data_IF_846335642451
#
_entry.id   IF_846335642451
#
_cell.length_a   1.000
_cell.length_b   1.000
_cell.length_c   1.000
_cell.angle_alpha   90.00
_cell.angle_beta   90.00
_cell.angle_gamma   90.00
#
_symmetry.space_group_name_H-M   'P 1'
#
loop_
_entity.id
_entity.type
_entity.pdbx_description
1 polymer ?
#
# COMPACT_ATOMS: atom_id res chain seq x y z
N UNK A 1 17.66 14.03 -3.99
CA UNK A 1 16.70 12.57 -4.40
C UNK A 1 16.21 13.05 -6.16
N UNK A 2 17.42 12.29 -7.12
CA UNK A 2 16.26 12.77 -8.14
C UNK A 2 15.23 11.29 -8.76
N UNK A 3 14.63 11.70 -9.23
CA UNK A 3 13.42 10.61 -8.98
C UNK A 3 13.40 9.68 -10.07
N UNK A 4 13.60 8.05 -9.99
CA UNK A 4 13.71 7.67 -10.78
C UNK A 4 13.27 7.34 -12.41
N UNK A 5 13.44 7.29 -13.58
CA UNK A 5 13.40 7.46 -14.68
C UNK A 5 11.72 6.42 -14.67
N UNK A 6 11.97 5.49 -14.10
CA UNK A 6 10.74 4.39 -14.28
C UNK A 6 9.66 5.50 -13.11
N UNK A 7 10.02 6.28 -12.05
CA UNK A 7 8.91 6.94 -10.99
C UNK A 7 8.32 7.87 -11.99
N UNK A 8 9.18 8.43 -12.77
CA UNK A 8 8.40 9.49 -13.79
C UNK A 8 7.60 8.69 -15.05
N UNK A 9 7.69 7.51 -15.53
CA UNK A 9 6.82 6.87 -16.20
C UNK A 9 5.53 6.63 -15.78
N UNK A 10 5.87 5.75 -14.45
CA UNK A 10 4.87 5.83 -13.57
C UNK A 10 3.81 6.58 -13.38
N UNK A 11 4.28 7.91 -13.21
CA UNK A 11 3.72 9.45 -12.71
C UNK A 11 2.77 9.72 -13.78
N UNK A 12 3.79 9.35 -14.95
CA UNK A 12 2.53 10.21 -16.64
C UNK A 12 1.55 9.58 -16.77
N UNK A 13 1.44 7.66 -16.71
CA UNK A 13 0.40 6.61 -16.55
C UNK A 13 -0.40 6.78 -15.44
N UNK A 14 -0.46 7.53 -14.44
CA UNK A 14 -1.52 7.84 -13.50
C UNK A 14 -1.83 9.07 -13.61
N UNK A 15 -1.49 10.10 -14.28
CA UNK A 15 -1.89 11.35 -14.74
C UNK A 15 -3.16 10.89 -15.84
N UNK A 16 -2.55 10.15 -17.31
CA UNK A 16 -3.29 9.71 -18.35
C UNK A 16 -4.68 9.25 -17.53
N UNK A 17 -4.50 8.50 -16.69
CA UNK A 17 -5.32 7.63 -16.71
C UNK A 17 -6.85 8.27 -15.50
N UNK A 18 -6.25 8.94 -14.76
CA UNK A 18 -7.08 9.52 -13.72
C UNK A 18 -7.67 10.88 -14.95
N UNK A 19 -7.12 11.72 -15.81
CA UNK A 19 -7.31 12.58 -17.03
C UNK A 19 -8.67 11.91 -17.66
N UNK A 20 -8.39 10.27 -18.28
CA UNK A 20 -9.30 9.77 -19.07
C UNK A 20 -10.55 9.32 -18.14
N UNK A 21 -10.70 9.05 -16.96
CA UNK A 21 -12.12 8.48 -15.98
C UNK A 21 -12.45 9.62 -15.58
N UNK A 22 -12.02 11.25 -15.41
CA UNK A 22 -12.55 12.55 -15.01
C UNK A 22 -13.85 12.48 -16.28
N UNK A 23 -12.67 12.59 -17.86
CA UNK A 23 -13.48 12.56 -19.01
C UNK A 23 -14.98 11.59 -19.32
N UNK A 24 -14.36 10.15 -19.04
CA UNK A 24 -15.52 9.33 -18.94
C UNK A 24 -17.02 9.47 -18.24
N UNK A 25 -16.34 9.78 -17.06
CA UNK A 25 -17.42 9.92 -15.83
C UNK A 25 -18.37 11.65 -16.35
N UNK A 26 -17.82 12.53 -17.03
CA UNK A 26 -18.21 13.83 -17.19
C UNK A 26 -18.82 13.97 -18.32
N UNK A 27 -18.42 13.02 -19.47
CA UNK A 27 -19.37 12.55 -20.63
C UNK A 27 -20.95 11.89 -20.33
N UNK A 28 -20.63 10.54 -19.18
CA UNK A 28 -21.75 10.13 -19.15
C UNK A 28 -22.83 11.09 -18.09
N UNK A 29 -22.18 11.38 -17.32
CA UNK A 29 -23.02 13.14 -16.75
C UNK A 29 -23.78 13.77 -17.54
N UNK A 30 -23.03 14.13 -18.32
CA UNK A 30 -23.42 15.07 -19.50
C UNK A 30 -24.76 14.71 -20.52
N UNK A 31 -24.74 13.06 -20.42
CA UNK A 31 -25.13 12.73 -21.30
C UNK A 31 -26.58 12.34 -20.45
N UNK A 32 -27.11 12.24 -19.11
CA UNK A 32 -27.62 11.96 -18.38
C UNK A 32 -28.27 13.33 -18.28
N UNK A 33 -27.65 14.56 -17.49
CA UNK A 33 -28.26 15.73 -18.21
C UNK A 33 -29.21 16.21 -19.30
N UNK A 34 -28.60 16.00 -20.61
CA UNK A 34 -29.25 16.31 -22.02
C UNK A 34 -30.07 15.24 -21.46
N UNK A 35 -30.56 14.08 -21.10
CA UNK A 35 -31.54 12.98 -20.89
C UNK A 35 -32.88 13.58 -20.42
N UNK A 36 -32.48 14.01 -19.02
CA UNK A 36 -33.00 14.24 -17.92
C UNK A 36 -33.84 16.19 -18.33
N UNK A 37 -33.03 16.63 -19.21
CA UNK A 37 -33.40 18.02 -19.76
C UNK A 37 -34.48 18.28 -20.90
N UNK A 38 -34.08 17.05 -21.87
CA UNK A 38 -35.23 16.97 -23.57
C UNK A 38 -35.47 15.39 -23.21
N UNK A 39 -35.83 14.45 -22.14
CA UNK A 39 -36.56 13.64 -23.11
C UNK A 39 -37.40 13.57 -21.09
N UNK A 40 -36.86 13.73 -20.30
CA UNK A 40 -38.12 14.06 -19.42
C UNK A 40 -38.94 14.91 -19.39
N UNK A 41 -40.27 14.45 -19.01
CA UNK A 41 -41.38 15.75 -19.22
C UNK A 41 -41.93 15.10 -18.00
N UNK A 42 -42.20 16.07 -17.20
CA UNK A 42 -42.64 16.61 -16.19
C UNK A 42 -43.91 17.10 -15.74
N UNK A 43 -45.55 16.76 -15.36
CA UNK A 43 -46.50 17.75 -15.77
C UNK A 43 -46.32 18.46 -14.49
N UNK A 44 -46.94 20.02 -14.80
CA UNK A 44 -46.60 20.67 -13.61
C UNK A 44 -47.84 20.67 -12.66
N UNK A 45 -48.78 19.58 -13.03
CA UNK A 45 -50.03 19.42 -11.94
C UNK A 45 -49.62 18.16 -11.68
N UNK A 46 -48.35 17.44 -11.53
CA UNK A 46 -48.54 16.18 -10.75
C UNK A 46 -48.69 15.85 -9.56
N UNK A 47 -49.63 15.68 -8.83
CA UNK A 47 -49.60 15.56 -7.28
C UNK A 47 -48.51 14.83 -6.48
N UNK A 48 -47.37 14.19 -7.06
CA UNK A 48 -45.97 13.43 -6.90
C UNK A 48 -45.19 14.64 -7.04
N UNK A 49 -44.83 15.63 -7.51
CA UNK A 49 -43.91 16.30 -7.46
C UNK A 49 -43.13 16.85 -5.80
N UNK A 50 -44.44 17.13 -5.07
CA UNK A 50 -43.92 17.16 -3.67
C UNK A 50 -43.42 16.11 -3.14
N UNK A 51 -43.84 14.70 -3.07
CA UNK A 51 -43.43 13.72 -2.88
C UNK A 51 -41.77 13.37 -3.46
N UNK A 52 -41.42 13.93 -4.60
CA UNK A 52 -40.64 13.69 -5.28
C UNK A 52 -39.03 14.02 -4.85
N UNK A 53 -39.49 15.38 -4.24
CA UNK A 53 -38.87 16.35 -3.46
C UNK A 53 -38.39 15.84 -2.14
N UNK A 54 -39.06 15.93 -1.65
CA UNK A 54 -39.13 15.24 -0.46
C UNK A 54 -38.29 14.02 -0.48
N UNK A 55 -38.12 13.49 -1.18
CA UNK A 55 -37.44 12.02 -1.39
C UNK A 55 -36.06 12.39 -1.70
N UNK A 56 -35.78 13.37 -2.58
CA UNK A 56 -34.61 13.98 -3.31
C UNK A 56 -33.89 14.39 -2.33
N UNK A 57 -34.48 15.54 -1.57
CA UNK A 57 -34.18 16.09 -0.17
C UNK A 57 -33.21 15.31 0.77
N UNK A 58 -34.26 14.05 1.26
CA UNK A 58 -33.91 12.77 2.54
C UNK A 58 -32.76 12.29 1.58
N UNK A 59 -33.05 12.21 0.55
CA UNK A 59 -31.80 11.53 -0.10
C UNK A 59 -30.25 12.22 -0.49
N UNK A 60 -30.18 13.25 -0.53
CA UNK A 60 -29.68 14.20 -0.60
C UNK A 60 -28.60 14.06 0.95
N UNK A 61 -29.50 14.71 2.00
CA UNK A 61 -29.24 14.64 3.61
C UNK A 61 -28.16 13.57 3.88
N UNK A 62 -29.04 12.44 3.19
CA UNK A 62 -28.54 10.77 3.78
C UNK A 62 -27.45 10.42 3.36
N UNK A 63 -27.13 11.15 2.03
CA UNK A 63 -26.37 10.79 1.21
C UNK A 63 -24.52 11.66 1.54
N UNK A 64 -25.26 12.58 2.10
CA UNK A 64 -24.03 13.80 2.52
C UNK A 64 -23.79 13.12 4.06
N UNK A 65 -24.30 12.67 4.73
CA UNK A 65 -24.43 11.93 6.34
C UNK A 65 -23.54 10.69 5.87
N UNK A 66 -23.79 9.87 4.97
CA UNK A 66 -22.90 8.71 4.45
C UNK A 66 -21.31 9.05 3.70
N UNK A 67 -21.35 10.01 3.11
CA UNK A 67 -19.82 10.80 2.80
C UNK A 67 -19.26 10.63 4.11
N UNK A 68 -19.71 12.49 4.95
CA UNK A 68 -19.14 12.57 5.61
C UNK A 68 -18.75 11.18 7.04
N UNK A 69 -19.40 10.21 6.96
CA UNK A 69 -19.25 9.05 7.75
C UNK A 69 -17.79 8.27 6.65
N UNK A 70 -18.00 8.27 5.58
CA UNK A 70 -17.07 7.53 4.92
C UNK A 70 -15.47 8.32 4.95
N UNK A 71 -15.76 9.88 5.36
CA UNK A 71 -14.44 10.30 5.58
C UNK A 71 -13.90 10.23 6.65
N UNK A 72 -14.40 10.20 7.35
CA UNK A 72 -14.15 9.53 9.04
C UNK A 72 -13.02 8.07 8.63
N UNK A 73 -13.20 7.26 8.27
CA UNK A 73 -13.15 5.94 8.61
C UNK A 73 -11.60 6.12 7.05
N UNK A 74 -11.87 7.29 6.28
CA UNK A 74 -10.74 7.36 5.23
C UNK A 74 -9.46 8.71 5.82
N UNK A 75 -10.06 9.11 6.52
CA UNK A 75 -9.02 10.25 7.05
C UNK A 75 -7.81 9.48 8.49
N UNK A 76 -8.21 8.62 8.49
CA UNK A 76 -7.57 7.73 9.60
C UNK A 76 -6.25 7.32 9.17
N UNK A 77 -6.05 6.93 7.57
CA UNK A 77 -5.17 6.12 7.06
C UNK A 77 -4.53 7.03 6.07
N UNK A 78 -5.07 8.02 5.31
CA UNK A 78 -3.97 8.73 4.30
C UNK A 78 -4.54 10.37 4.34
N UNK A 79 -4.01 11.07 4.39
CA UNK A 79 -3.87 12.45 4.37
C UNK A 79 -3.96 13.24 3.04
N UNK A 80 -3.39 12.59 1.60
CA UNK A 80 -3.62 13.15 0.82
C UNK A 80 -4.39 12.26 -0.70
N UNK A 81 -5.22 11.31 -0.13
CA UNK A 81 -5.81 10.42 -1.38
C UNK A 81 -7.43 10.91 -1.58
N UNK A 82 -7.25 12.17 -2.69
CA UNK A 82 -8.14 12.37 -3.45
C UNK A 82 -8.11 13.28 -3.98
N UNK A 83 -7.77 13.23 -5.78
CA UNK A 83 -7.58 14.17 -6.73
C UNK A 83 -9.16 15.08 -6.72
N UNK A 84 -10.21 15.24 -6.18
CA UNK A 84 -11.50 15.87 -5.46
C UNK A 84 -11.19 16.23 -3.92
N UNK A 85 -11.68 17.69 -4.24
CA UNK A 85 -10.94 18.47 -2.34
C UNK A 85 -12.11 17.89 -2.00
N UNK A 86 -12.37 16.76 -0.42
CA UNK A 86 -13.46 16.96 -0.13
C UNK A 86 -14.72 17.84 -0.31
N UNK A 87 -14.19 18.90 0.57
CA UNK A 87 -15.04 20.24 0.56
C UNK A 87 -15.23 20.67 0.13
N UNK A 88 -15.06 20.60 -1.66
CA UNK A 88 -16.38 20.54 -3.06
C UNK A 88 -17.17 19.77 -3.20
N UNK A 89 -17.20 18.83 -2.71
CA UNK A 89 -18.17 17.79 -2.55
C UNK A 89 -19.25 18.00 -1.46
N UNK A 90 -18.67 18.39 -0.49
CA UNK A 90 -19.69 18.79 1.04
C UNK A 90 -20.21 20.09 0.51
N UNK A 91 -19.72 20.91 -0.17
CA UNK A 91 -20.33 22.21 -0.52
C UNK A 91 -21.63 21.84 -1.66
N UNK A 92 -21.65 21.31 -2.71
CA UNK A 92 -22.00 20.83 -3.95
C UNK A 92 -23.32 20.05 -2.98
N UNK A 93 -23.06 19.33 -2.17
CA UNK A 93 -24.53 18.67 -1.83
C UNK A 93 -24.80 19.74 -0.31
N UNK A 94 -24.01 20.85 -0.26
CA UNK A 94 -25.44 21.82 0.66
C UNK A 94 -25.89 22.01 -0.43
N UNK A 95 -25.68 22.80 -1.36
CA UNK A 95 -26.19 23.53 -2.40
C UNK A 95 -27.17 22.72 -3.00
N UNK A 96 -27.45 20.93 -3.05
CA UNK A 96 -28.19 20.37 -3.56
C UNK A 96 -29.51 20.68 -2.11
N UNK A 97 -28.98 20.54 -1.22
CA UNK A 97 -30.31 20.34 -0.18
C UNK A 97 -30.76 21.56 -0.01
N UNK A 98 -30.16 22.58 0.27
CA UNK A 98 -30.79 24.24 -0.17
C UNK A 98 -31.62 24.01 -0.95
N UNK A 99 -31.50 23.80 -2.46
CA UNK A 99 -32.04 24.13 -3.41
C UNK A 99 -33.60 22.95 -3.00
N UNK A 100 -33.10 22.20 -2.60
CA UNK A 100 -34.15 20.58 -2.49
C UNK A 100 -35.44 21.31 -1.51
N UNK A 101 -34.79 22.14 -0.36
CA UNK A 101 -35.38 23.10 0.68
C UNK A 101 -36.49 24.00 0.51
N UNK A 102 -35.43 24.89 -0.76
CA UNK A 102 -36.19 26.07 -1.19
C UNK A 102 -37.44 25.49 -2.01
N UNK A 103 -37.50 24.86 -2.97
CA UNK A 103 -38.47 24.21 -3.88
C UNK A 103 -39.96 23.69 -3.01
N UNK A 104 -38.98 23.10 -1.81
CA UNK A 104 -40.56 22.70 -0.76
C UNK A 104 -40.67 23.73 0.00
N UNK A 105 -40.48 24.75 0.90
CA UNK A 105 -40.57 25.95 0.99
C UNK A 105 -41.77 26.87 0.00
N UNK A 106 -41.27 26.92 -1.22
CA UNK A 106 -41.58 27.51 -2.56
C UNK A 106 -43.24 27.28 -2.95
N UNK A 107 -43.06 25.78 -3.33
CA UNK A 107 -43.78 25.65 -3.94
C UNK A 107 -44.17 25.70 -5.29
N UNK A 108 -43.27 25.65 -5.67
CA UNK A 108 -43.49 25.99 -7.61
C UNK A 108 -43.29 24.79 -8.14
N UNK A 109 -44.69 24.96 -8.79
CA UNK A 109 -44.96 23.98 -10.13
C UNK A 109 -44.44 24.08 -11.56
N UNK A 110 -43.12 24.53 -11.30
CA UNK A 110 -42.58 24.79 -12.74
C UNK A 110 -41.68 23.75 -12.89
N UNK A 111 -41.62 22.83 -14.13
CA UNK A 111 -41.49 21.86 -14.55
C UNK A 111 -39.87 21.57 -14.38
N UNK A 112 -39.07 22.95 -15.17
CA UNK A 112 -37.83 23.39 -15.35
C UNK A 112 -36.96 23.22 -13.66
N UNK A 113 -37.56 23.74 -12.93
CA UNK A 113 -37.50 23.57 -11.52
C UNK A 113 -37.25 22.37 -10.76
N UNK A 114 -38.31 20.76 -11.22
CA UNK A 114 -38.18 20.02 -10.75
C UNK A 114 -36.76 19.21 -11.73
N UNK A 115 -36.71 19.50 -12.80
CA UNK A 115 -35.69 18.75 -13.99
C UNK A 115 -34.28 19.52 -13.37
N UNK A 116 -33.95 20.76 -13.13
CA UNK A 116 -32.94 21.43 -12.02
C UNK A 116 -32.73 20.44 -10.56
N UNK A 117 -34.10 19.96 -9.72
CA UNK A 117 -33.75 19.51 -8.70
C UNK A 117 -33.26 17.89 -8.79
N UNK A 118 -33.41 17.22 -9.60
CA UNK A 118 -33.30 15.99 -10.23
C UNK A 118 -31.21 16.07 -10.66
N UNK A 119 -30.57 17.04 -11.78
CA UNK A 119 -29.64 17.13 -11.53
C UNK A 119 -28.81 17.68 -10.71
N UNK A 120 -29.33 18.63 -9.94
CA UNK A 120 -28.90 18.68 -8.64
C UNK A 120 -28.53 18.05 -7.82
N UNK A 121 -29.26 16.62 -7.82
CA UNK A 121 -28.84 15.59 -6.78
C UNK A 121 -28.19 14.87 -7.43
N UNK A 122 -28.15 14.41 -9.26
CA UNK A 122 -27.25 13.46 -9.54
C UNK A 122 -25.53 13.93 -9.65
N UNK A 123 -25.34 15.54 -10.01
CA UNK A 123 -23.69 15.80 -9.77
C UNK A 123 -23.39 15.68 -8.72
N UNK A 124 -23.75 16.23 -7.45
CA UNK A 124 -22.78 15.80 -6.24
C UNK A 124 -22.62 13.88 -5.79
N UNK A 125 -23.78 13.62 -6.45
CA UNK A 125 -23.80 11.62 -6.34
C UNK A 125 -22.52 11.43 -7.15
N UNK A 126 -22.56 11.73 -8.57
CA UNK A 126 -21.77 11.57 -9.86
C UNK A 126 -19.81 12.14 -9.31
N UNK A 127 -20.14 13.04 -8.26
CA UNK A 127 -18.98 13.45 -7.88
C UNK A 127 -18.26 12.62 -6.56
N UNK A 128 -19.09 12.30 -5.55
CA UNK A 128 -18.73 11.39 -4.53
C UNK A 128 -18.80 10.06 -5.00
N UNK A 129 -19.01 9.11 -6.04
CA UNK A 129 -19.15 8.14 -6.66
C UNK A 129 -17.29 8.27 -7.01
N UNK A 130 -17.20 9.22 -8.05
CA UNK A 130 -15.63 9.46 -8.83
C UNK A 130 -14.63 9.00 -7.80
N UNK A 131 -15.02 10.06 -6.63
CA UNK A 131 -14.22 10.30 -5.47
C UNK A 131 -13.59 9.06 -4.74
N UNK A 132 -14.48 8.09 -4.29
CA UNK A 132 -14.33 6.88 -4.30
C UNK A 132 -13.67 5.57 -4.92
N UNK A 133 -14.09 5.92 -6.21
CA UNK A 133 -13.79 4.90 -7.17
C UNK A 133 -11.62 5.55 -7.19
N UNK A 134 -11.61 6.22 -7.49
CA UNK A 134 -10.27 7.54 -7.32
C UNK A 134 -9.80 7.28 -5.93
N UNK A 135 -9.99 7.30 -4.97
CA UNK A 135 -9.31 6.72 -3.82
C UNK A 135 -9.30 5.63 -3.66
N UNK A 136 -10.46 4.58 -3.77
CA UNK A 136 -10.19 3.03 -3.41
C UNK A 136 -8.70 2.53 -4.79
N UNK A 137 -8.89 3.24 -5.75
CA UNK A 137 -7.84 2.70 -6.68
C UNK A 137 -6.64 2.78 -6.26
N UNK A 138 -6.20 4.04 -5.51
CA UNK A 138 -4.98 4.98 -4.48
C UNK A 138 -4.57 3.64 -3.82
N UNK A 139 -5.69 3.68 -2.82
CA UNK A 139 -6.07 2.38 -1.87
C UNK A 139 -4.90 1.19 -2.38
N UNK A 140 -5.69 0.73 -3.25
CA UNK A 140 -5.36 -0.73 -3.72
C UNK A 140 -3.99 -0.80 -4.57
N UNK A 141 -3.29 0.70 -4.70
CA UNK A 141 -2.28 0.74 -5.64
C UNK A 141 -1.18 1.15 -4.50
N UNK A 142 -1.76 1.56 -3.50
CA UNK A 142 -0.04 1.89 -2.56
C UNK A 142 -0.28 0.54 -1.77
N UNK A 143 -1.58 -0.62 -1.56
CA UNK A 143 -1.61 -1.76 -0.74
C UNK A 143 -0.41 -2.74 -2.50
N UNK A 144 -0.53 -2.41 -3.24
CA UNK A 144 0.60 -3.23 -4.24
C UNK A 144 1.81 -3.15 -4.02
N UNK A 145 2.07 -1.61 -4.18
CA UNK A 145 3.56 -1.13 -3.76
C UNK A 145 3.81 -1.11 -2.52
N UNK A 146 3.63 -1.56 -1.59
CA UNK A 146 4.19 -2.25 -0.44
C UNK A 146 3.89 -3.30 -0.04
N UNK A 147 3.48 -4.08 -0.96
CA UNK A 147 3.82 -5.43 -1.23
C UNK A 147 4.99 -6.35 -1.86
N UNK A 148 5.66 -5.14 -3.32
CA UNK A 148 6.48 -4.79 -4.47
C UNK A 148 7.69 -4.12 -3.33
N UNK A 149 7.41 -3.51 -2.35
CA UNK A 149 8.53 -3.19 -1.13
C UNK A 149 8.80 -4.08 -0.17
N UNK A 150 8.03 -5.06 0.14
CA UNK A 150 8.50 -5.86 1.46
C UNK A 150 8.74 -6.74 0.56
N UNK A 151 8.46 -7.63 -0.96
CA UNK A 151 9.36 -8.96 -1.51
C UNK A 151 10.85 -8.00 -2.06
N UNK A 152 11.67 -7.09 -2.11
CA UNK A 152 12.45 -6.25 -2.64
C UNK A 152 13.33 -6.56 -1.27
N UNK A 153 12.45 -6.29 0.00
CA UNK A 153 13.24 -6.05 1.58
C UNK A 153 13.63 -7.31 2.01
N UNK A 154 12.56 -8.16 1.59
CA UNK A 154 12.80 -9.48 2.03
C UNK A 154 14.07 -9.99 1.24
N UNK A 155 14.47 -10.19 0.33
CA UNK A 155 15.05 -10.70 -1.21
C UNK A 155 16.53 -9.74 -0.53
N UNK A 156 16.55 -8.76 0.24
CA UNK A 156 18.00 -7.94 0.40
C UNK A 156 18.12 -8.11 1.39
N UNK A 157 17.70 -8.90 2.87
CA UNK A 157 17.90 -9.40 3.81
C UNK A 157 18.47 -10.88 3.72
N UNK A 158 17.36 -11.68 2.73
CA UNK A 158 18.09 -12.73 2.50
C UNK A 158 19.35 -12.95 1.75
N UNK A 159 19.68 -12.35 0.94
CA UNK A 159 21.20 -12.05 0.35
C UNK A 159 21.88 -11.87 1.35
N UNK A 160 21.73 -10.82 2.43
CA UNK A 160 23.21 -10.20 3.17
C UNK A 160 23.35 -11.08 4.24
N UNK A 161 21.70 -11.88 4.90
CA UNK A 161 22.10 -13.21 6.01
C UNK A 161 23.23 -14.55 4.84
N UNK A 162 22.57 -15.03 3.98
CA UNK A 162 23.90 -15.76 3.18
C UNK A 162 24.97 -15.33 3.23
N UNK A 163 25.30 -13.70 2.73
CA UNK A 163 26.71 -13.45 2.28
C UNK A 163 27.44 -13.33 3.72
N UNK A 164 26.99 -13.13 5.09
CA UNK A 164 26.88 -12.69 6.23
C UNK A 164 27.95 -14.23 6.92
N UNK A 165 26.68 -15.16 6.85
CA UNK A 165 27.30 -16.05 7.17
C UNK A 165 28.31 -16.86 6.55
N UNK A 166 28.24 -17.31 4.89
CA UNK A 166 29.54 -17.57 3.88
C UNK A 166 30.67 -17.00 4.41
N UNK A 167 30.68 -15.66 4.68
CA UNK A 167 31.79 -14.88 5.76
C UNK A 167 32.03 -15.49 7.03
N UNK A 168 31.48 -15.29 7.79
CA UNK A 168 30.96 -16.62 9.19
C UNK A 168 31.96 -17.75 8.98
N UNK A 169 32.02 -18.92 7.98
CA UNK A 169 31.87 -19.99 7.73
C UNK A 169 33.25 -19.94 7.21
N UNK A 170 34.02 -19.02 6.37
CA UNK A 170 35.48 -19.07 5.73
C UNK A 170 36.14 -18.59 6.62
N UNK A 171 35.65 -17.39 7.98
CA UNK A 171 36.82 -17.23 8.98
C UNK A 171 37.01 -18.78 9.90
N UNK A 172 35.24 -19.56 9.90
CA UNK A 172 36.12 -20.84 11.10
C UNK A 172 36.83 -22.10 10.11
N UNK A 173 36.55 -21.70 8.86
CA UNK A 173 37.81 -22.14 8.14
C UNK A 173 38.68 -22.39 8.37
N UNK A 174 39.44 -20.90 7.98
CA UNK A 174 40.85 -20.27 8.10
C UNK A 174 41.11 -20.75 9.88
N UNK A 175 40.46 -20.82 10.76
CA UNK A 175 40.87 -20.88 12.08
C UNK A 175 40.88 -22.46 12.14
N UNK A 176 40.09 -23.52 11.79
CA UNK A 176 40.31 -24.55 11.73
C UNK A 176 41.46 -25.29 10.92
N UNK A 177 42.25 -24.32 9.97
CA UNK A 177 43.42 -24.72 9.41
C UNK A 177 44.62 -24.30 10.12
N UNK A 178 44.49 -23.11 10.86
CA UNK A 178 45.72 -22.17 11.56
C UNK A 178 45.64 -23.16 12.91
N UNK A 179 44.52 -23.35 13.60
CA UNK A 179 44.85 -24.34 15.05
C UNK A 179 43.52 -25.52 14.60
N UNK A 180 44.26 -26.74 14.60
CA UNK A 180 44.03 -28.27 14.39
C UNK A 180 43.03 -28.53 15.56
N UNK A 181 43.34 -28.14 16.65
CA UNK A 181 42.57 -28.53 17.89
C UNK A 181 41.00 -27.63 17.61
N UNK A 182 40.69 -26.60 17.20
CA UNK A 182 39.27 -26.29 16.50
C UNK A 182 38.54 -27.19 16.13
N UNK A 183 39.66 -27.62 15.19
CA UNK A 183 38.81 -29.05 14.31
C UNK A 183 38.08 -30.09 15.00
N UNK A 184 39.45 -30.47 16.04
CA UNK A 184 39.02 -31.71 17.00
C UNK A 184 37.78 -31.28 17.86
N UNK A 185 37.56 -29.86 18.26
CA UNK A 185 36.81 -29.43 18.96
C UNK A 185 34.99 -29.51 18.07
N UNK A 186 35.09 -29.01 17.06
CA UNK A 186 33.74 -28.69 16.58
C UNK A 186 33.35 -30.44 15.83
N UNK A 187 34.64 -31.68 15.72
CA UNK A 187 33.80 -32.52 15.56
C UNK A 187 33.51 -33.60 16.90
N UNK A 188 34.17 -33.21 17.87
CA UNK A 188 33.65 -33.90 19.46
C UNK A 188 32.31 -33.62 19.94
N UNK A 189 32.15 -32.37 19.35
CA UNK A 189 30.42 -30.92 19.90
C UNK A 189 29.45 -31.90 18.62
N UNK A 190 29.90 -32.38 17.87
CA UNK A 190 29.16 -32.71 16.61
C UNK A 190 28.56 -31.32 15.55
N UNK A 191 29.42 -30.35 15.99
CA UNK A 191 28.94 -29.19 15.30
C UNK A 191 29.41 -29.37 13.69
N UNK A 192 30.63 -30.12 13.54
CA UNK A 192 31.09 -29.67 12.04
C UNK A 192 30.74 -30.17 10.73
N UNK A 193 29.52 -31.01 10.95
CA UNK A 193 28.44 -31.97 9.92
C UNK A 193 27.30 -30.86 10.18
N UNK A 194 27.18 -29.80 11.41
CA UNK A 194 25.66 -29.10 11.56
C UNK A 194 26.16 -27.87 10.37
N UNK A 195 27.26 -27.22 10.66
CA UNK A 195 28.14 -25.87 9.87
C UNK A 195 28.27 -26.14 8.44
N UNK A 196 28.41 -27.19 8.19
CA UNK A 196 28.50 -27.69 6.70
C UNK A 196 27.41 -27.68 6.34
N UNK A 197 26.15 -28.82 6.65
CA UNK A 197 25.40 -28.86 5.97
C UNK A 197 23.97 -27.28 5.96
N UNK A 198 24.06 -26.55 7.26
CA UNK A 198 23.50 -25.05 7.11
C UNK A 198 24.27 -23.76 5.99
N UNK A 199 25.72 -23.98 6.26
CA UNK A 199 25.83 -23.51 5.01
C UNK A 199 25.42 -23.73 3.56
N UNK A 200 25.43 -24.96 3.26
CA UNK A 200 24.88 -25.53 2.30
C UNK A 200 23.53 -25.36 1.39
N UNK A 201 22.75 -25.43 2.87
CA UNK A 201 21.11 -25.05 2.87
C UNK A 201 21.12 -23.85 2.48
N UNK A 202 21.84 -22.19 3.58
CA UNK A 202 21.98 -21.31 3.44
C UNK A 202 22.10 -21.00 1.56
N UNK A 203 23.16 -22.07 0.99
CA UNK A 203 23.75 -21.72 -0.34
C UNK A 203 22.78 -21.81 -1.77
N UNK A 204 21.96 -22.67 -1.09
CA UNK A 204 20.62 -23.14 -2.47
C UNK A 204 19.87 -21.96 -2.64
N UNK A 205 19.38 -21.72 -1.43
CA UNK A 205 18.63 -20.02 -1.74
C UNK A 205 19.08 -19.25 -2.23
N UNK A 206 20.43 -19.04 -3.09
CA UNK A 206 20.77 -18.36 -4.19
C UNK A 206 20.43 -18.70 -5.22
N UNK A 207 19.05 -19.45 -5.46
CA UNK A 207 18.76 -20.07 -6.89
C UNK A 207 17.30 -19.96 -6.96
N UNK A 208 16.93 -19.67 -5.92
CA UNK A 208 15.42 -19.32 -5.80
C UNK A 208 14.64 -18.20 -6.12
N UNK A 209 13.73 -18.35 -6.79
CA UNK A 209 13.32 -17.47 -7.45
C UNK A 209 12.18 -15.82 -6.69
N UNK A 210 11.98 -16.37 -5.11
CA UNK A 210 11.20 -15.63 -4.73
C UNK A 210 11.73 -15.93 -3.27
N UNK A 211 11.58 -14.76 -1.89
CA UNK A 211 11.86 -15.38 -0.87
C UNK A 211 10.40 -15.26 -0.09
N UNK A 212 10.06 -16.22 0.65
CA UNK A 212 9.00 -15.89 2.18
C UNK A 212 9.67 -15.41 3.26
N UNK A 213 8.62 -15.32 3.93
CA UNK A 213 9.15 -14.52 5.43
C UNK A 213 9.77 -15.92 6.35
N UNK A 214 8.99 -17.26 6.11
CA UNK A 214 9.24 -18.45 6.67
C UNK A 214 10.90 -19.08 6.34
N UNK A 215 11.41 -18.23 5.35
CA UNK A 215 12.38 -18.60 4.10
C UNK A 215 13.39 -17.54 5.38
N UNK A 216 13.41 -16.48 5.55
CA UNK A 216 14.14 -15.29 5.95
C UNK A 216 14.15 -15.85 7.87
N UNK A 217 12.91 -15.94 8.31
CA UNK A 217 13.39 -16.90 10.09
C UNK A 217 14.58 -18.37 10.05
N UNK A 218 14.48 -19.18 8.49
CA UNK A 218 15.14 -19.98 8.43
C UNK A 218 16.74 -19.77 8.35
N UNK A 219 16.92 -18.80 7.66
CA UNK A 219 18.10 -18.39 7.18
C UNK A 219 18.63 -17.99 8.25
N UNK A 220 18.11 -16.95 9.54
CA UNK A 220 18.65 -16.00 10.19
C UNK A 220 18.33 -17.15 11.37
N UNK A 221 18.17 -18.62 11.42
CA UNK A 221 18.38 -19.52 12.27
C UNK A 221 19.86 -20.04 11.79
N UNK A 222 19.88 -20.28 10.40
CA UNK A 222 21.25 -21.03 10.13
C UNK A 222 22.03 -20.12 10.71
N UNK A 223 22.39 -18.38 9.86
CA UNK A 223 23.09 -17.60 10.26
C UNK A 223 23.66 -17.37 11.76
N UNK A 224 22.51 -17.30 13.05
CA UNK A 224 22.67 -17.22 14.66
C UNK A 224 23.33 -18.78 14.47
N UNK A 225 23.50 -19.61 14.56
CA UNK A 225 24.03 -20.39 14.85
C UNK A 225 25.49 -20.59 13.92
N UNK A 226 25.69 -20.40 13.01
CA UNK A 226 26.76 -20.07 12.37
C UNK A 226 27.97 -19.02 13.16
N UNK A 227 27.05 -17.90 13.33
CA UNK A 227 27.69 -17.08 14.17
C UNK A 227 27.97 -17.51 16.05
N UNK A 228 27.29 -18.25 16.42
CA UNK A 228 27.52 -18.44 17.83
C UNK A 228 28.46 -19.45 17.68
N UNK A 229 29.10 -20.48 16.52
CA UNK A 229 29.96 -21.27 16.28
C UNK A 229 31.31 -20.72 16.35
N UNK A 230 31.43 -19.75 15.40
CA UNK A 230 32.72 -18.57 15.52
C UNK A 230 32.74 -17.90 16.10
N UNK A 231 32.13 -17.72 17.51
CA UNK A 231 31.97 -16.95 18.98
C UNK A 231 32.51 -18.36 19.86
N UNK A 232 32.43 -19.52 19.92
CA UNK A 232 32.76 -20.57 20.99
C UNK A 232 34.29 -20.99 20.12
N UNK A 233 34.23 -20.92 18.51
CA UNK A 233 35.88 -21.22 18.44
C UNK A 233 37.31 -20.17 18.45
N UNK A 234 36.70 -18.70 18.35
CA UNK A 234 37.03 -17.87 18.81
C UNK A 234 37.48 -17.59 20.25
N UNK A 235 36.76 -18.22 21.28
CA UNK A 235 36.70 -18.42 22.83
C UNK A 235 38.13 -19.49 22.90
N UNK A 236 38.28 -20.25 21.95
CA UNK A 236 38.86 -21.40 22.46
C UNK A 236 40.26 -21.21 22.80
N UNK A 237 41.06 -21.55 23.89
CA UNK A 237 42.49 -21.00 24.67
C UNK A 237 43.63 -20.85 23.57
N UNK A 238 43.72 -21.74 22.47
CA UNK A 238 44.61 -21.57 21.86
C UNK A 238 44.58 -20.47 20.54
N UNK A 239 43.75 -19.98 20.88
CA UNK A 239 43.51 -19.00 19.91
C UNK A 239 42.82 -17.21 20.45
N UNK A 240 42.14 -17.48 21.84
CA UNK A 240 42.41 -16.34 22.53
C UNK A 240 43.51 -16.14 22.94
N UNK A 241 45.02 -16.45 23.63
CA UNK A 241 46.33 -16.79 23.97
C UNK A 241 46.91 -16.08 22.88
N UNK A 242 46.39 -16.64 21.76
CA UNK A 242 47.85 -16.56 20.08
C UNK A 242 48.02 -15.23 19.98
N UNK A 243 49.27 -14.58 20.05
CA UNK A 243 49.69 -13.42 19.39
C UNK A 243 49.38 -12.79 18.32
N UNK A 244 49.31 -14.05 17.31
CA UNK A 244 48.58 -13.65 15.91
C UNK A 244 46.94 -12.73 15.84
N UNK A 245 46.45 -13.35 16.63
CA UNK A 245 44.93 -12.95 16.86
C UNK A 245 44.97 -11.92 17.48
N UNK A 246 45.51 -12.01 18.50
CA UNK A 246 45.68 -10.22 19.70
C UNK A 246 46.30 -9.14 18.80
N UNK A 247 46.86 -9.37 17.94
CA UNK A 247 47.20 -8.32 17.19
C UNK A 247 46.74 -7.75 15.74
N UNK A 248 45.64 -8.23 15.48
CA UNK A 248 44.67 -8.94 14.63
C UNK A 248 43.43 -7.91 15.19
N UNK A 249 42.98 -8.51 16.02
CA UNK A 249 41.71 -7.45 16.56
C UNK A 249 41.94 -6.35 17.43
N UNK A 250 43.74 -5.57 17.43
CA UNK A 250 43.97 -4.13 17.71
C UNK A 250 44.12 -3.32 16.32
N UNK A 251 44.05 -3.94 15.04
CA UNK A 251 43.93 -3.24 13.94
C UNK A 251 42.61 -3.00 13.20
N UNK A 252 41.68 -3.62 13.24
CA UNK A 252 40.17 -3.46 13.13
C UNK A 252 39.79 -2.86 14.24
#
# INVERSE_FOLDING_TARGET
MKNSRSERHRMRRRADRDVSRFWIMGFIFSLIVLTVEFFVTIPAEATWLLEMEMILFSASFTLLAFYLLGLTFVFSKQGEAGGVNHQVIIYVWLGAILYHLFVLVTNITNQHVYKAGIILFLGPLFLTIYHFITYLSALLQARREEEQTSVAALERTAYQLISEATKLYEEIRRLKTEFPEVEQMLNANQFAHKLEKYTLEMQQYLQVDSFQRRDLEFLEGHYLFIENILIIVKQHPGISESRKYLARERVL
#
